data_IF_946755352109
#
_entry.id   IF_946755352109
#
_cell.length_a   1.000
_cell.length_b   1.000
_cell.length_c   1.000
_cell.angle_alpha   90.00
_cell.angle_beta   90.00
_cell.angle_gamma   90.00
#
_symmetry.space_group_name_H-M   'P 1'
#
loop_
_entity.id
_entity.type
_entity.pdbx_description
1 polymer ?
#
# COMPACT_ATOMS: atom_id res chain seq x y z
N UNK A 1 13.75 14.60 -36.83
CA UNK A 1 12.68 14.96 -35.96
C UNK A 1 13.36 14.57 -34.59
N UNK A 2 14.13 15.31 -34.27
CA UNK A 2 14.55 14.47 -32.63
C UNK A 2 13.91 13.75 -31.45
N UNK A 3 13.96 12.60 -31.40
CA UNK A 3 12.65 12.07 -30.64
C UNK A 3 12.97 12.37 -29.16
N UNK A 4 11.75 12.47 -28.76
CA UNK A 4 11.41 13.18 -26.95
C UNK A 4 12.61 12.82 -26.21
N UNK A 5 12.53 11.28 -26.15
CA UNK A 5 14.06 10.48 -25.24
C UNK A 5 15.13 11.29 -25.52
N UNK A 6 15.77 12.02 -26.81
CA UNK A 6 16.87 13.02 -27.02
C UNK A 6 16.75 13.94 -25.99
N UNK A 7 15.60 14.57 -26.23
CA UNK A 7 15.17 15.98 -25.66
C UNK A 7 15.55 15.89 -24.21
N UNK A 8 14.96 14.14 -23.37
CA UNK A 8 14.50 14.00 -21.97
C UNK A 8 15.98 13.75 -21.54
N UNK A 9 17.19 13.47 -22.20
CA UNK A 9 18.26 12.76 -22.09
C UNK A 9 19.50 14.23 -22.04
N UNK A 10 18.72 15.01 -22.69
CA UNK A 10 19.26 16.81 -23.32
C UNK A 10 19.38 17.51 -21.83
N UNK A 11 17.98 17.38 -21.25
CA UNK A 11 17.64 18.29 -20.13
C UNK A 11 18.21 18.18 -18.82
N UNK A 12 18.33 16.70 -18.79
CA UNK A 12 18.86 16.22 -17.17
C UNK A 12 20.61 16.50 -17.14
N UNK A 13 21.00 16.23 -18.32
CA UNK A 13 22.37 16.44 -18.75
C UNK A 13 23.03 17.96 -18.65
N UNK A 14 21.97 19.07 -18.72
CA UNK A 14 22.19 20.23 -18.52
C UNK A 14 22.51 20.53 -17.32
N UNK A 15 21.12 20.54 -16.32
CA UNK A 15 20.73 20.72 -14.84
C UNK A 15 22.25 19.86 -14.62
N UNK A 16 23.05 19.00 -14.33
CA UNK A 16 23.65 18.17 -13.64
C UNK A 16 24.86 18.97 -13.73
N UNK A 17 25.23 19.93 -15.13
CA UNK A 17 26.08 20.71 -15.22
C UNK A 17 26.26 21.78 -14.04
N UNK A 18 25.05 22.74 -14.24
CA UNK A 18 25.26 23.47 -13.71
C UNK A 18 25.55 23.74 -12.41
N UNK A 19 25.04 22.36 -10.63
CA UNK A 19 25.10 22.57 -9.91
C UNK A 19 26.58 22.22 -9.37
N UNK A 20 27.42 22.04 -10.00
CA UNK A 20 28.50 21.37 -9.89
C UNK A 20 29.66 23.18 -9.59
N UNK A 21 29.17 23.54 -9.29
CA UNK A 21 29.92 25.50 -9.44
C UNK A 21 29.28 26.17 -8.59
N UNK A 22 29.73 25.35 -6.85
CA UNK A 22 30.05 26.34 -5.83
C UNK A 22 31.17 26.06 -4.71
N UNK A 23 31.92 26.26 -3.98
CA UNK A 23 32.57 25.47 -3.26
C UNK A 23 32.04 26.44 -1.73
N UNK A 24 31.46 25.58 -0.84
CA UNK A 24 31.62 25.56 0.32
C UNK A 24 32.29 24.99 1.54
N UNK A 25 33.16 25.98 1.63
CA UNK A 25 34.21 25.60 3.16
C UNK A 25 33.54 25.24 4.48
N UNK A 26 33.17 24.50 5.18
CA UNK A 26 32.66 24.23 6.34
C UNK A 26 33.78 23.17 7.26
N UNK A 27 33.99 23.54 8.69
CA UNK A 27 35.49 22.56 9.32
C UNK A 27 34.43 20.96 9.40
N UNK A 28 35.60 20.44 9.11
CA UNK A 28 35.70 18.71 9.30
C UNK A 28 35.57 18.33 11.24
N UNK A 29 34.23 17.75 11.04
CA UNK A 29 33.59 16.76 11.91
C UNK A 29 34.55 15.49 12.14
N UNK A 30 34.98 14.94 12.68
CA UNK A 30 35.28 13.71 13.36
C UNK A 30 34.18 12.65 13.05
N UNK A 31 34.50 11.58 12.01
CA UNK A 31 33.56 10.42 11.48
C UNK A 31 33.99 9.20 13.03
N UNK A 32 32.98 8.70 13.63
CA UNK A 32 32.84 8.18 14.15
C UNK A 32 33.29 6.56 13.13
N UNK A 33 34.31 6.20 13.88
CA UNK A 33 34.73 4.62 13.53
C UNK A 33 33.69 3.30 13.40
N UNK A 34 33.59 2.82 12.05
CA UNK A 34 33.00 1.83 12.26
C UNK A 34 31.60 1.45 11.88
N UNK A 35 30.98 1.80 10.59
CA UNK A 35 30.19 0.87 9.71
C UNK A 35 30.59 -0.25 8.80
N UNK A 36 29.95 -0.73 8.52
CA UNK A 36 30.23 -2.29 7.90
C UNK A 36 29.87 -1.45 6.64
N UNK A 37 31.38 -1.33 5.29
CA UNK A 37 30.94 -0.67 4.02
C UNK A 37 30.36 -2.45 3.48
N UNK A 38 29.14 -2.49 3.13
CA UNK A 38 28.08 -3.66 2.09
C UNK A 38 29.79 -3.88 0.92
N UNK A 39 29.78 -5.27 0.59
CA UNK A 39 30.36 -6.04 -0.25
C UNK A 39 29.71 -4.63 -1.50
N UNK A 40 31.17 -4.64 -2.32
CA UNK A 40 30.79 -4.17 -3.70
C UNK A 40 29.74 -4.43 -4.84
N UNK A 41 29.57 -6.18 -4.99
CA UNK A 41 28.44 -6.27 -5.63
C UNK A 41 27.16 -6.09 -5.20
N UNK A 42 26.90 -5.43 -3.72
CA UNK A 42 25.59 -5.02 -3.18
C UNK A 42 25.60 -3.38 -3.34
N UNK A 43 25.98 -3.07 -4.74
CA UNK A 43 24.95 -1.51 -4.65
C UNK A 43 23.37 -1.04 -4.92
N UNK A 44 23.29 -0.46 -4.75
CA UNK A 44 21.43 -0.32 -3.91
C UNK A 44 21.10 -0.43 -5.62
N UNK A 45 20.07 -1.13 -5.48
CA UNK A 45 19.46 -1.15 -6.88
C UNK A 45 18.79 0.59 -7.06
N UNK A 46 19.46 1.12 -7.44
CA UNK A 46 19.05 2.44 -8.25
C UNK A 46 17.18 2.20 -8.90
N UNK A 47 16.34 2.74 -8.08
CA UNK A 47 15.57 2.88 -8.27
C UNK A 47 15.34 3.19 -9.40
N UNK A 48 14.65 2.79 -10.90
CA UNK A 48 14.57 3.68 -11.67
C UNK A 48 13.43 4.56 -11.79
N UNK A 49 13.38 5.58 -11.32
CA UNK A 49 12.32 6.58 -11.13
C UNK A 49 11.74 7.06 -12.65
N UNK A 50 10.71 7.03 -13.14
CA UNK A 50 9.86 7.70 -13.90
C UNK A 50 9.50 8.91 -13.25
N UNK A 51 10.10 9.65 -13.12
CA UNK A 51 9.89 11.22 -12.66
C UNK A 51 9.65 11.94 -14.07
N UNK A 52 9.24 13.08 -14.12
CA UNK A 52 8.90 14.31 -14.99
C UNK A 52 10.07 14.45 -14.95
N UNK A 53 10.43 14.92 -16.27
CA UNK A 53 11.91 15.23 -16.97
C UNK A 53 11.80 16.74 -16.33
N UNK A 54 13.05 16.90 -15.81
CA UNK A 54 13.70 18.12 -15.60
C UNK A 54 13.45 18.20 -13.75
N UNK A 55 12.81 17.17 -13.41
CA UNK A 55 12.50 17.11 -11.61
C UNK A 55 13.58 16.24 -11.40
N UNK A 56 14.68 16.57 -10.42
CA UNK A 56 15.60 16.33 -9.16
C UNK A 56 15.19 14.96 -8.86
N UNK A 57 15.29 14.26 -8.71
CA UNK A 57 15.09 12.70 -8.53
C UNK A 57 15.44 12.41 -7.25
N UNK A 58 14.85 13.18 -5.88
CA UNK A 58 15.16 13.29 -4.29
C UNK A 58 14.22 12.06 -3.67
N UNK A 59 15.46 10.91 -3.52
CA UNK A 59 14.79 9.41 -2.58
C UNK A 59 14.08 10.10 -1.40
N UNK A 60 13.21 9.26 -1.45
CA UNK A 60 12.49 9.32 0.41
C UNK A 60 13.74 8.85 1.36
N UNK A 61 14.73 8.98 1.53
CA UNK A 61 15.95 8.78 2.78
C UNK A 61 16.62 8.44 1.55
N UNK A 62 17.83 8.69 2.13
CA UNK A 62 19.33 7.98 1.40
C UNK A 62 19.41 6.96 1.90
N UNK A 63 19.02 6.28 3.00
CA UNK A 63 19.16 4.86 3.63
C UNK A 63 18.99 3.79 2.75
N UNK A 64 18.19 3.78 1.93
CA UNK A 64 17.87 2.84 0.72
C UNK A 64 19.13 2.70 -0.41
N UNK A 65 19.94 3.64 -0.23
CA UNK A 65 21.27 4.22 -1.04
C UNK A 65 22.05 2.84 -0.59
N UNK A 66 21.74 2.91 1.20
CA UNK A 66 23.44 2.88 1.82
C UNK A 66 23.41 1.64 2.19
N UNK A 67 22.00 1.24 2.74
CA UNK A 67 21.92 -0.27 3.58
C UNK A 67 20.47 -0.81 3.52
N UNK A 68 20.09 -1.86 2.27
CA UNK A 68 18.97 -2.21 2.62
C UNK A 68 18.77 -2.95 3.73
N UNK A 69 19.10 -3.46 3.74
CA UNK A 69 19.16 -4.69 5.55
C UNK A 69 19.50 -3.23 6.65
N UNK A 70 19.66 -1.97 6.78
CA UNK A 70 19.65 -1.34 8.00
C UNK A 70 18.02 -1.23 8.15
N UNK A 71 16.84 -1.63 7.02
CA UNK A 71 15.89 -1.46 7.49
C UNK A 71 15.21 -1.84 8.30
N UNK A 72 15.69 -3.17 8.43
CA UNK A 72 15.16 -4.44 9.66
C UNK A 72 15.40 -4.07 11.08
N UNK A 73 16.83 -2.79 11.35
CA UNK A 73 17.23 -2.89 12.39
C UNK A 73 16.34 -1.34 12.62
N UNK A 74 15.92 -0.64 12.39
CA UNK A 74 14.88 0.64 12.18
C UNK A 74 14.13 0.77 13.46
N UNK A 75 13.87 1.35 14.44
CA UNK A 75 11.83 1.51 14.86
C UNK A 75 11.07 2.11 14.09
N UNK A 76 11.41 1.98 13.19
CA UNK A 76 10.50 2.53 11.54
C UNK A 76 10.00 1.32 10.67
N UNK A 77 9.29 1.16 10.74
CA UNK A 77 8.65 0.34 9.08
C UNK A 77 9.34 0.61 7.69
N UNK A 78 10.44 0.87 7.38
CA UNK A 78 11.23 1.71 6.50
C UNK A 78 12.21 2.40 6.23
N UNK A 79 13.21 2.65 5.24
CA UNK A 79 14.20 3.56 4.99
C UNK A 79 13.51 5.06 5.33
N UNK A 80 13.66 5.72 6.01
CA UNK A 80 13.70 7.18 6.11
C UNK A 80 12.47 7.09 7.14
N UNK A 81 12.00 6.02 7.68
CA UNK A 81 10.94 5.63 9.07
C UNK A 81 11.21 6.85 9.74
N UNK A 82 9.90 7.69 9.96
CA UNK A 82 9.39 8.32 11.36
C UNK A 82 9.36 7.86 12.56
N UNK A 83 8.59 9.38 13.60
CA UNK A 83 8.03 8.38 14.34
C UNK A 83 6.88 7.62 14.33
N UNK A 84 6.15 8.36 13.27
CA UNK A 84 4.89 7.94 12.93
C UNK A 84 4.88 6.77 12.04
N UNK A 85 6.18 6.28 11.47
CA UNK A 85 6.18 4.85 11.07
C UNK A 85 6.43 3.84 11.86
N UNK A 86 7.03 4.29 13.03
CA UNK A 86 7.11 3.58 14.02
C UNK A 86 6.14 2.19 13.89
N UNK A 87 7.37 0.64 14.32
CA UNK A 87 6.52 -0.47 14.33
C UNK A 87 6.03 -0.63 15.65
N UNK A 88 4.56 -0.81 16.03
CA UNK A 88 3.76 -1.06 16.95
C UNK A 88 4.47 -2.40 17.88
N UNK A 89 4.39 -2.13 18.93
CA UNK A 89 5.19 -3.26 20.08
C UNK A 89 4.40 -4.36 19.67
N UNK A 90 2.74 -4.92 19.10
CA UNK A 90 2.44 -5.80 19.05
C UNK A 90 2.65 -6.57 17.91
N UNK A 91 3.39 -5.77 16.66
CA UNK A 91 3.57 -6.10 15.78
C UNK A 91 4.43 -7.27 15.19
N UNK A 92 4.21 -8.02 14.45
CA UNK A 92 5.64 -9.53 14.61
C UNK A 92 7.15 -8.96 14.14
N UNK A 93 7.82 -9.19 14.93
CA UNK A 93 9.41 -8.90 14.57
C UNK A 93 10.07 -10.17 14.03
N UNK A 94 10.61 -9.74 12.64
CA UNK A 94 11.38 -10.61 11.62
C UNK A 94 12.48 -11.16 12.31
N UNK A 95 13.21 -12.30 12.46
CA UNK A 95 14.39 -12.50 12.91
C UNK A 95 15.34 -12.09 12.00
N UNK A 96 16.44 -12.56 11.97
CA UNK A 96 17.86 -12.40 11.29
C UNK A 96 17.92 -13.29 10.09
N UNK A 97 17.91 -12.58 8.73
CA UNK A 97 18.24 -13.70 7.87
C UNK A 97 19.77 -14.28 7.48
N UNK A 98 19.83 -15.96 7.82
CA UNK A 98 21.07 -16.65 7.66
C UNK A 98 22.51 -15.27 6.85
N UNK A 99 23.14 -15.26 7.07
CA UNK A 99 24.42 -14.65 6.03
C UNK A 99 24.31 -15.18 4.86
N UNK A 100 24.23 -15.76 5.09
CA UNK A 100 24.07 -17.06 3.48
C UNK A 100 23.41 -16.10 2.39
N UNK A 101 22.05 -15.57 2.84
CA UNK A 101 21.25 -14.78 1.77
C UNK A 101 21.19 -13.25 1.53
N UNK A 102 22.20 -12.71 2.88
CA UNK A 102 22.49 -11.34 2.95
C UNK A 102 23.52 -11.07 2.79
N UNK A 103 24.55 -12.00 1.62
CA UNK A 103 25.76 -11.84 1.62
C UNK A 103 25.86 -12.80 0.10
N UNK A 104 24.36 -13.01 -0.17
CA UNK A 104 24.69 -13.73 -2.16
C UNK A 104 24.47 -12.31 -2.79
N UNK A 105 25.03 -12.75 -4.22
CA UNK A 105 25.02 -11.36 -5.01
C UNK A 105 23.37 -12.07 -5.89
N UNK A 106 23.06 -10.60 -6.33
CA UNK A 106 21.50 -10.46 -6.99
C UNK A 106 21.79 -11.76 -8.14
N UNK A 107 22.41 -12.42 -8.69
CA UNK A 107 22.69 -13.15 -9.62
C UNK A 107 22.42 -14.61 -8.89
N UNK A 108 23.04 -14.76 -7.72
CA UNK A 108 22.79 -16.13 -6.86
C UNK A 108 21.48 -16.01 -6.70
N UNK A 109 21.09 -14.81 -5.92
CA UNK A 109 19.43 -15.09 -5.04
C UNK A 109 18.55 -14.96 -6.58
N UNK A 110 18.54 -14.95 -7.54
CA UNK A 110 18.13 -15.27 -8.72
C UNK A 110 17.97 -16.47 -9.38
N UNK A 111 19.33 -17.32 -9.03
CA UNK A 111 19.20 -18.36 -9.22
C UNK A 111 18.66 -19.61 -8.34
N UNK A 112 18.87 -19.05 -6.94
CA UNK A 112 18.25 -19.92 -6.05
C UNK A 112 16.78 -19.93 -6.04
N UNK A 113 16.15 -18.54 -6.32
CA UNK A 113 14.43 -18.01 -6.04
C UNK A 113 14.04 -18.81 -7.63
N UNK A 114 14.51 -19.17 -8.95
CA UNK A 114 14.24 -19.80 -9.47
C UNK A 114 14.15 -21.53 -9.68
N UNK A 115 15.51 -21.98 -8.83
CA UNK A 115 15.59 -23.64 -8.73
C UNK A 115 14.27 -23.72 -7.96
N UNK A 116 14.50 -23.42 -6.46
CA UNK A 116 13.40 -23.35 -5.89
C UNK A 116 12.14 -23.44 -6.14
N UNK A 117 11.52 -22.26 -6.78
CA UNK A 117 10.22 -22.20 -7.56
C UNK A 117 9.92 -23.38 -8.70
N UNK A 118 10.88 -23.98 -9.23
CA UNK A 118 10.68 -24.76 -10.39
C UNK A 118 10.48 -26.16 -9.24
N UNK A 119 11.46 -26.23 -8.46
CA UNK A 119 11.30 -27.97 -7.90
C UNK A 119 9.75 -27.77 -6.87
N UNK A 120 9.40 -26.30 -5.99
CA UNK A 120 8.01 -26.56 -5.19
C UNK A 120 6.82 -26.78 -6.49
N UNK A 121 7.46 -26.34 -7.41
CA UNK A 121 5.91 -25.85 -8.90
C UNK A 121 4.85 -25.30 -8.20
N UNK A 122 3.58 -26.30 -8.44
CA UNK A 122 2.20 -25.85 -7.71
C UNK A 122 1.99 -25.90 -6.62
N UNK A 123 2.35 -26.53 -5.87
CA UNK A 123 2.54 -26.76 -4.27
C UNK A 123 2.96 -25.33 -4.09
N UNK A 124 3.58 -24.31 -4.24
CA UNK A 124 3.24 -22.95 -3.69
C UNK A 124 2.98 -22.11 -4.64
N UNK A 125 2.46 -21.26 -4.47
CA UNK A 125 2.12 -19.59 -5.28
C UNK A 125 2.58 -18.67 -4.80
N UNK A 126 3.19 -18.06 -5.55
CA UNK A 126 3.52 -16.68 -4.68
C UNK A 126 2.86 -15.53 -5.44
N UNK A 127 2.17 -14.77 -4.63
CA UNK A 127 1.41 -13.68 -4.73
C UNK A 127 1.72 -12.52 -4.50
N UNK A 128 1.99 -11.48 -5.66
CA UNK A 128 2.44 -10.56 -5.63
C UNK A 128 2.09 -9.18 -5.93
N UNK A 129 1.75 -8.17 -4.90
CA UNK A 129 1.76 -7.01 -5.23
C UNK A 129 1.95 -5.98 -6.15
N UNK A 130 0.69 -5.27 -6.76
CA UNK A 130 1.27 -4.37 -7.80
C UNK A 130 2.44 -3.30 -7.05
N UNK A 131 2.43 -2.98 -5.98
CA UNK A 131 3.50 -2.06 -5.30
C UNK A 131 4.93 -3.02 -5.21
N UNK A 132 4.84 -3.98 -5.07
CA UNK A 132 6.03 -4.83 -4.94
C UNK A 132 7.23 -4.56 -6.28
N UNK A 133 8.53 -4.38 -5.86
CA UNK A 133 9.67 -4.44 -6.82
C UNK A 133 9.25 -5.14 -7.62
N UNK A 134 10.29 -5.11 -8.82
CA UNK A 134 10.02 -5.81 -9.90
C UNK A 134 11.15 -7.05 -10.02
N UNK A 135 12.00 -7.08 -8.88
CA UNK A 135 12.69 -8.28 -8.34
C UNK A 135 12.31 -8.98 -8.00
N UNK A 136 11.49 -8.73 -7.24
CA UNK A 136 9.82 -9.74 -6.75
C UNK A 136 8.55 -10.13 -7.56
N UNK A 137 8.35 -9.19 -8.18
CA UNK A 137 7.19 -9.41 -8.62
C UNK A 137 7.35 -10.53 -10.24
N UNK A 138 8.78 -10.11 -10.80
CA UNK A 138 9.35 -11.17 -11.88
C UNK A 138 8.68 -12.99 -11.45
N UNK A 139 8.91 -12.95 -9.95
CA UNK A 139 8.62 -14.09 -10.50
C UNK A 139 6.88 -14.72 -9.32
N UNK A 140 6.19 -13.67 -9.15
CA UNK A 140 4.89 -13.70 -9.12
C UNK A 140 4.17 -14.79 -9.57
N UNK A 141 3.38 -15.86 -9.70
CA UNK A 141 2.38 -16.79 -10.18
C UNK A 141 1.06 -15.61 -10.73
N UNK A 142 0.61 -14.49 -9.80
CA UNK A 142 -0.39 -13.68 -9.98
C UNK A 142 0.38 -12.43 -8.72
N UNK A 143 0.12 -11.34 -9.68
CA UNK A 143 0.13 -9.86 -9.40
C UNK A 143 -1.48 -9.40 -9.80
N UNK A 144 -1.69 -8.45 -8.65
CA UNK A 144 -2.87 -7.60 -8.64
C UNK A 144 -2.42 -6.98 -7.04
N UNK A 145 -3.85 -5.92 -7.51
CA UNK A 145 -4.54 -5.59 -5.61
C UNK A 145 -4.96 -6.10 -4.68
N UNK A 146 -5.28 -5.95 -3.95
CA UNK A 146 -5.31 -6.71 -2.37
C UNK A 146 -6.76 -7.38 -2.65
N UNK A 147 -7.34 -7.22 -3.75
CA UNK A 147 -9.10 -7.92 -3.53
C UNK A 147 -8.45 -9.22 -4.79
N UNK A 148 -8.12 -8.59 -5.77
CA UNK A 148 -7.22 -9.90 -6.65
C UNK A 148 -6.67 -10.94 -5.92
N UNK A 149 -5.46 -10.52 -5.50
CA UNK A 149 -4.77 -11.44 -4.52
C UNK A 149 -5.44 -12.41 -3.80
N UNK A 150 -6.30 -11.64 -3.12
CA UNK A 150 -7.41 -12.31 -2.31
C UNK A 150 -8.09 -13.71 -2.59
N UNK A 151 -8.71 -13.33 -3.95
CA UNK A 151 -9.34 -14.21 -5.04
C UNK A 151 -8.64 -15.61 -5.23
N UNK A 152 -7.31 -14.74 -5.84
CA UNK A 152 -6.30 -15.78 -6.37
C UNK A 152 -5.90 -17.19 -4.92
N UNK A 153 -6.23 -16.39 -3.85
CA UNK A 153 -5.74 -17.49 -2.85
C UNK A 153 -6.93 -18.70 -2.41
N UNK A 154 -8.13 -17.79 -2.64
CA UNK A 154 -9.52 -19.22 -2.74
C UNK A 154 -9.40 -19.51 -3.79
N UNK A 155 -9.26 -19.53 -5.02
CA UNK A 155 -8.90 -20.26 -6.01
C UNK A 155 -8.16 -21.45 -6.66
N UNK A 156 -7.42 -21.55 -5.82
CA UNK A 156 -5.74 -22.54 -5.73
C UNK A 156 -6.09 -23.13 -4.86
N UNK A 157 -7.04 -24.02 -4.65
CA UNK A 157 -7.10 -25.23 -3.17
C UNK A 157 -5.73 -26.24 -3.95
N UNK A 158 -4.90 -26.34 -5.06
CA UNK A 158 -4.34 -27.27 -5.04
C UNK A 158 -2.99 -27.00 -4.20
N UNK A 159 -2.74 -25.37 -4.17
CA UNK A 159 -1.39 -25.02 -3.52
C UNK A 159 -1.40 -25.24 -1.76
N UNK A 160 -0.41 -26.17 -1.61
CA UNK A 160 0.27 -26.30 -0.36
C UNK A 160 0.17 -24.50 0.75
N UNK A 161 0.46 -23.86 -0.16
CA UNK A 161 1.28 -23.04 0.67
C UNK A 161 0.95 -21.61 -0.45
N UNK A 162 1.08 -20.60 -0.15
CA UNK A 162 1.27 -18.82 -0.39
C UNK A 162 1.88 -18.55 -0.03
N UNK A 163 3.09 -17.69 -0.61
CA UNK A 163 4.11 -16.72 -0.75
C UNK A 163 3.52 -15.43 -0.66
N UNK A 164 3.00 -14.97 -0.21
CA UNK A 164 2.57 -13.55 0.10
C UNK A 164 3.46 -12.15 -0.33
N UNK A 165 3.53 -12.11 -1.56
CA UNK A 165 4.75 -10.31 -1.84
C UNK A 165 3.99 -9.71 -1.68
N UNK A 166 3.63 -8.95 -0.44
CA UNK A 166 3.00 -7.96 0.50
C UNK A 166 3.13 -7.90 1.84
N UNK A 167 1.65 -6.95 2.32
CA UNK A 167 2.05 -6.55 3.38
C UNK A 167 1.40 -7.28 4.18
N UNK A 168 1.51 -7.23 5.84
CA UNK A 168 0.92 -8.12 6.83
C UNK A 168 -0.83 -8.46 6.51
N UNK A 169 -1.65 -7.12 6.64
CA UNK A 169 -2.89 -7.50 6.33
C UNK A 169 -3.47 -7.90 4.93
N UNK A 170 -2.55 -8.22 4.04
CA UNK A 170 -3.39 -8.92 3.27
C UNK A 170 -2.91 -10.59 3.30
N UNK A 171 -1.34 -10.61 3.88
CA UNK A 171 -1.29 -12.37 4.37
C UNK A 171 -2.49 -12.31 5.10
N UNK A 172 -2.81 -11.86 6.11
CA UNK A 172 -3.45 -12.18 7.04
C UNK A 172 -5.19 -12.34 6.57
N UNK A 173 -5.70 -11.29 5.45
CA UNK A 173 -6.93 -11.71 4.16
C UNK A 173 -6.55 -13.31 3.69
N UNK A 174 -5.42 -13.43 3.19
CA UNK A 174 -5.27 -14.39 2.39
C UNK A 174 -5.40 -16.06 3.42
N UNK A 175 -5.16 -15.86 4.43
CA UNK A 175 -4.68 -16.97 5.35
C UNK A 175 -6.49 -17.08 5.64
N UNK A 176 -7.14 -16.00 6.01
CA UNK A 176 -8.77 -16.44 6.19
C UNK A 176 -9.53 -16.95 5.28
N UNK A 177 -9.24 -16.45 3.94
CA UNK A 177 -9.74 -17.28 2.71
C UNK A 177 -8.91 -18.42 1.75
N UNK A 178 -8.39 -18.98 2.34
CA UNK A 178 -7.39 -20.29 2.12
C UNK A 178 -7.96 -21.53 3.11
N UNK A 179 -7.58 -22.41 2.27
CA UNK A 179 -8.50 -23.58 3.01
C UNK A 179 -7.77 -23.57 4.37
N UNK A 180 -7.99 -24.72 5.52
CA UNK A 180 -7.81 -25.04 6.48
C UNK A 180 -6.32 -25.64 6.40
N UNK A 181 -5.89 -26.61 5.64
CA UNK A 181 -4.43 -27.24 5.31
C UNK A 181 -3.36 -26.28 4.67
N UNK A 182 -3.80 -25.22 4.33
CA UNK A 182 -3.12 -24.42 3.26
C UNK A 182 -2.28 -23.85 4.60
N UNK A 183 -1.20 -23.14 3.95
CA UNK A 183 -0.21 -21.83 4.32
C UNK A 183 -0.27 -20.74 4.09
N UNK A 184 -0.38 -19.77 4.87
CA UNK A 184 0.17 -18.41 4.35
C UNK A 184 1.60 -17.90 4.85
N UNK A 185 2.53 -17.66 3.91
CA UNK A 185 3.81 -16.90 4.61
C UNK A 185 3.93 -15.56 3.56
N UNK A 186 4.35 -14.51 4.90
CA UNK A 186 4.90 -13.68 4.47
C UNK A 186 6.36 -13.30 4.66
N UNK A 187 7.29 -13.18 3.34
CA UNK A 187 8.30 -13.52 3.45
C UNK A 187 9.35 -12.94 4.56
N UNK A 188 9.16 -11.02 4.62
CA UNK A 188 9.42 -10.39 5.96
C UNK A 188 8.55 -9.74 6.94
N UNK A 189 8.50 -10.22 8.16
CA UNK A 189 7.00 -10.11 9.19
C UNK A 189 6.48 -8.48 9.30
N UNK A 190 8.20 -7.68 9.26
CA UNK A 190 8.43 -6.38 9.24
C UNK A 190 7.43 -5.54 7.51
N UNK A 191 7.03 -6.31 7.36
CA UNK A 191 5.78 -5.73 5.80
C UNK A 191 4.80 -5.36 6.83
N UNK A 192 4.46 -4.20 7.23
CA UNK A 192 3.16 -4.18 8.19
C UNK A 192 2.80 -2.82 7.06
N UNK A 193 1.87 -2.05 7.59
CA UNK A 193 1.26 -1.22 6.70
C UNK A 193 0.59 -0.15 8.04
N UNK A 194 1.85 1.21 7.57
CA UNK A 194 1.20 2.21 8.85
C UNK A 194 -0.17 2.84 8.61
N UNK A 195 -0.99 2.43 7.44
CA UNK A 195 -2.41 2.52 7.54
C UNK A 195 -2.78 2.22 8.15
N UNK A 196 -2.66 0.92 8.27
CA UNK A 196 -3.68 -0.08 9.22
C UNK A 196 -3.33 -0.21 10.25
N UNK A 197 -2.72 0.37 10.62
CA UNK A 197 -1.52 0.38 11.89
C UNK A 197 -2.56 2.19 12.90
N UNK A 198 -3.09 2.81 12.41
CA UNK A 198 -3.46 4.23 12.25
C UNK A 198 -5.03 3.79 13.43
N UNK A 199 -5.75 1.88 12.79
CA UNK A 199 -6.73 1.88 14.08
C UNK A 199 -6.40 0.82 14.54
N UNK A 200 -6.82 0.92 15.74
CA UNK A 200 -6.54 -0.88 16.68
C UNK A 200 -7.52 -0.89 16.90
N UNK A 201 -7.71 -2.51 17.47
CA UNK A 201 -9.15 -3.01 17.87
C UNK A 201 -9.58 -2.09 18.69
N UNK A 202 -9.06 -1.86 19.52
CA UNK A 202 -9.27 -1.20 20.85
C UNK A 202 -10.05 -0.22 20.84
N UNK A 203 -8.91 0.91 19.74
CA UNK A 203 -9.74 2.41 19.40
C UNK A 203 -11.30 2.17 18.54
N UNK A 204 -11.31 1.34 17.59
CA UNK A 204 -12.77 1.03 17.11
C UNK A 204 -13.52 0.74 17.92
N UNK A 205 -13.23 -0.66 19.27
CA UNK A 205 -14.12 -0.60 20.14
C UNK A 205 -14.91 0.94 21.18
N UNK A 206 -13.42 1.23 21.02
CA UNK A 206 -13.91 2.82 22.24
C UNK A 206 -14.75 3.58 21.31
N UNK A 207 -14.78 4.06 20.06
CA UNK A 207 -15.18 4.10 18.97
C UNK A 207 -16.80 4.03 19.24
N UNK A 208 -16.96 3.04 18.94
CA UNK A 208 -18.51 2.59 18.65
C UNK A 208 -19.04 2.29 19.72
N UNK A 209 -18.61 2.49 21.13
CA UNK A 209 -19.19 2.96 22.65
C UNK A 209 -19.47 4.56 22.98
N UNK A 210 -18.76 5.07 21.84
CA UNK A 210 -19.09 6.54 22.11
C UNK A 210 -20.15 6.71 20.86
N UNK A 211 -20.03 6.11 20.00
CA UNK A 211 -21.00 6.14 18.77
C UNK A 211 -22.58 5.79 19.74
N UNK A 212 -22.67 4.54 19.99
CA UNK A 212 -23.48 3.85 20.40
C UNK A 212 -24.08 5.06 21.61
N UNK A 213 -23.81 5.43 22.28
CA UNK A 213 -23.88 7.02 23.60
C UNK A 213 -24.34 7.74 22.98
N UNK A 214 -23.75 8.22 21.78
CA UNK A 214 -23.91 9.52 21.17
C UNK A 214 -25.06 9.73 19.97
N UNK A 215 -25.50 8.71 19.53
CA UNK A 215 -26.69 8.05 18.44
C UNK A 215 -27.83 7.76 19.21
N UNK A 216 -27.85 7.39 20.37
CA UNK A 216 -28.81 6.66 20.90
C UNK A 216 -29.16 5.00 20.67
N UNK A 217 -30.51 5.03 20.95
CA UNK A 217 -30.86 3.10 20.79
C UNK A 217 -31.70 3.87 19.41
N UNK A 218 -31.59 2.57 18.45
CA UNK A 218 -32.93 2.19 17.21
C UNK A 218 -34.07 1.77 18.00
N UNK A 219 -34.77 2.21 17.28
CA UNK A 219 -36.45 2.08 17.35
C UNK A 219 -36.72 0.13 16.34
N UNK A 220 -37.48 -0.39 16.80
CA UNK A 220 -37.68 -1.95 16.29
C UNK A 220 -38.03 -1.31 14.44
N UNK A 221 -37.09 -1.84 13.57
CA UNK A 221 -38.02 -1.61 12.46
C UNK A 221 -37.38 -0.17 11.55
N UNK A 222 -36.47 0.36 12.09
CA UNK A 222 -35.71 1.27 11.72
C UNK A 222 -34.02 0.73 11.03
N UNK A 223 -33.22 1.79 10.22
CA UNK A 223 -31.97 1.08 9.92
C UNK A 223 -31.01 1.76 10.99
N UNK A 224 -29.96 1.07 11.34
CA UNK A 224 -29.09 1.03 12.38
C UNK A 224 -28.41 2.04 12.11
N UNK A 225 -28.02 2.80 13.53
CA UNK A 225 -27.29 3.85 13.40
C UNK A 225 -26.17 4.46 12.89
N UNK A 226 -25.55 3.59 12.76
CA UNK A 226 -24.45 3.38 12.00
C UNK A 226 -23.95 2.03 11.60
N UNK A 227 -23.15 1.80 10.70
CA UNK A 227 -22.74 0.50 9.60
C UNK A 227 -21.16 0.56 10.02
N UNK A 228 -20.14 -0.29 10.41
CA UNK A 228 -19.03 -0.43 10.43
C UNK A 228 -18.32 -0.67 8.84
N UNK A 229 -17.27 0.24 7.98
CA UNK A 229 -17.36 -0.10 7.11
C UNK A 229 -15.46 -0.20 7.04
N UNK A 230 -14.77 -1.04 6.70
CA UNK A 230 -13.47 -0.95 6.88
C UNK A 230 -12.92 -1.43 5.53
N UNK A 231 -11.83 -0.39 5.35
CA UNK A 231 -11.19 -0.78 4.21
C UNK A 231 -10.00 -1.79 4.38
N UNK A 232 -9.79 -2.51 3.36
CA UNK A 232 -9.04 -3.68 2.91
C UNK A 232 -7.73 -3.81 3.96
N UNK A 233 -7.40 -2.23 3.57
CA UNK A 233 -5.57 -2.15 4.70
C UNK A 233 -6.24 -1.91 6.11
N UNK A 234 -6.41 -3.03 6.36
CA UNK A 234 -7.08 -2.80 7.99
C UNK A 234 -6.23 -4.69 8.72
N UNK A 235 -6.23 -4.73 9.66
CA UNK A 235 -6.06 -6.22 10.60
C UNK A 235 -7.32 -6.76 10.29
N UNK A 236 -6.84 -8.30 11.12
CA UNK A 236 -7.66 -9.23 10.92
C UNK A 236 -8.79 -8.74 11.90
N UNK A 237 -8.20 -8.23 13.18
CA UNK A 237 -9.08 -7.84 14.59
C UNK A 237 -10.10 -6.73 13.49
N UNK A 238 -10.34 -6.02 12.97
CA UNK A 238 -11.03 -4.78 12.82
C UNK A 238 -11.74 -5.38 11.88
N UNK A 239 -11.62 -6.13 10.59
CA UNK A 239 -12.40 -7.13 9.66
C UNK A 239 -13.55 -7.98 10.58
N UNK A 240 -13.22 -8.59 11.74
CA UNK A 240 -13.90 -9.15 12.18
C UNK A 240 -14.78 -8.38 13.20
N UNK A 241 -14.82 -6.97 14.04
CA UNK A 241 -15.26 -6.30 14.34
C UNK A 241 -16.61 -6.19 13.35
N UNK A 242 -15.81 -5.64 12.03
CA UNK A 242 -16.95 -5.72 11.16
C UNK A 242 -18.02 -6.29 10.73
N UNK A 243 -17.54 -7.66 10.60
CA UNK A 243 -18.60 -8.78 10.49
C UNK A 243 -19.21 -9.04 11.75
N UNK A 244 -19.07 -9.17 12.89
CA UNK A 244 -19.49 -9.16 14.28
C UNK A 244 -20.85 -7.91 14.42
N UNK A 245 -20.69 -6.72 13.76
CA UNK A 245 -21.27 -5.35 13.96
C UNK A 245 -22.34 -5.08 12.62
N UNK A 246 -22.46 -6.37 11.84
CA UNK A 246 -23.22 -6.02 10.57
C UNK A 246 -22.55 -4.97 9.42
N UNK A 247 -21.53 -5.06 9.84
CA UNK A 247 -20.58 -4.37 8.53
C UNK A 247 -20.30 -4.69 7.91
N UNK A 248 -19.00 -4.33 6.69
CA UNK A 248 -18.61 -5.19 5.41
C UNK A 248 -16.81 -4.32 5.37
N UNK A 249 -16.30 -5.15 4.35
CA UNK A 249 -15.16 -5.09 4.00
C UNK A 249 -15.19 -3.87 2.61
N UNK A 250 -14.30 -2.89 2.05
CA UNK A 250 -14.75 -2.41 0.81
C UNK A 250 -12.76 -2.65 0.40
N UNK A 251 -12.77 -1.92 -0.89
CA UNK A 251 -11.31 -1.90 -1.56
C UNK A 251 -11.62 -0.63 -2.41
N UNK A 252 -10.04 -0.20 -3.08
CA UNK A 252 -10.24 1.26 -3.65
C UNK A 252 -11.07 0.94 -5.04
N UNK A 253 -11.38 -0.29 -5.19
CA UNK A 253 -12.80 -0.67 -6.45
C UNK A 253 -14.04 -0.65 -6.05
N UNK A 254 -14.50 -0.83 -5.64
CA UNK A 254 -15.50 -1.08 -4.97
C UNK A 254 -16.26 -0.11 -3.64
N UNK A 255 -14.93 0.53 -3.15
CA UNK A 255 -15.81 1.60 -1.83
C UNK A 255 -17.14 2.38 -2.22
N UNK A 256 -17.52 2.80 -3.58
CA UNK A 256 -18.75 3.54 -3.66
C UNK A 256 -20.04 1.97 -3.66
N UNK A 257 -20.17 1.11 -4.17
CA UNK A 257 -21.06 0.14 -3.77
C UNK A 257 -20.88 -0.52 -2.46
N UNK A 258 -20.28 -0.12 -1.55
CA UNK A 258 -20.19 -0.68 -0.48
C UNK A 258 -20.57 0.39 0.66
N UNK A 259 -20.49 1.41 0.28
CA UNK A 259 -21.04 2.69 1.05
C UNK A 259 -22.86 2.67 0.60
N UNK A 260 -23.03 2.20 -0.53
CA UNK A 260 -24.26 2.27 -1.15
C UNK A 260 -24.89 1.22 -0.14
N UNK A 261 -24.05 -0.48 -0.56
CA UNK A 261 -24.83 -1.26 0.61
C UNK A 261 -25.47 -0.92 2.16
N UNK A 262 -24.13 -0.05 2.48
CA UNK A 262 -24.32 0.43 3.87
C UNK A 262 -25.43 0.82 4.15
N UNK A 263 -25.74 2.30 2.77
CA UNK A 263 -26.98 2.98 3.57
C UNK A 263 -27.82 2.35 3.42
N UNK A 264 -28.11 1.39 2.89
CA UNK A 264 -29.44 0.47 3.01
C UNK A 264 -29.79 -0.33 3.80
N UNK A 265 -28.66 -0.27 4.94
CA UNK A 265 -28.89 -1.17 6.11
C UNK A 265 -28.59 0.14 7.38
N UNK A 266 -28.10 1.41 7.55
CA UNK A 266 -27.89 1.97 8.34
C UNK A 266 -27.84 3.70 8.14
N UNK A 267 -28.00 4.33 9.07
CA UNK A 267 -28.44 5.77 8.79
C UNK A 267 -27.08 6.85 8.33
N UNK A 268 -25.65 6.24 8.76
CA UNK A 268 -24.75 6.39 8.77
C UNK A 268 -23.43 5.17 8.59
N UNK A 269 -22.63 5.80 8.09
CA UNK A 269 -21.29 4.58 7.97
C UNK A 269 -19.75 5.47 8.91
N UNK A 270 -19.27 4.39 9.90
CA UNK A 270 -17.87 4.68 10.31
C UNK A 270 -17.39 3.93 9.35
N UNK A 271 -16.09 4.90 8.62
CA UNK A 271 -15.43 4.40 7.68
C UNK A 271 -13.68 4.39 8.47
N UNK A 272 -13.55 3.12 8.50
CA UNK A 272 -11.65 3.00 8.81
C UNK A 272 -10.97 2.42 7.76
N UNK A 273 -9.44 2.79 7.86
CA UNK A 273 -8.60 3.43 8.31
C UNK A 273 -8.78 4.66 7.78
N UNK A 274 -8.88 4.93 6.31
CA UNK A 274 -8.39 5.90 5.60
C UNK A 274 -9.41 6.89 5.50
N UNK A 275 -9.16 8.11 5.73
CA UNK A 275 -10.13 9.12 5.75
C UNK A 275 -10.21 9.94 4.27
N UNK A 276 -9.68 9.74 3.19
CA UNK A 276 -9.35 9.84 1.98
C UNK A 276 -9.97 8.90 0.78
N UNK A 277 -9.84 7.96 0.77
CA UNK A 277 -10.72 7.09 0.29
C UNK A 277 -12.43 7.43 0.43
N UNK A 278 -12.54 6.85 2.14
CA UNK A 278 -14.13 7.29 2.57
C UNK A 278 -14.35 8.85 2.02
N UNK A 279 -13.81 10.07 2.25
CA UNK A 279 -14.37 11.28 2.02
C UNK A 279 -14.54 11.49 0.22
N UNK A 280 -13.44 11.01 -0.69
CA UNK A 280 -13.38 10.86 -1.95
C UNK A 280 -14.58 10.06 -2.52
N UNK A 281 -14.54 8.84 -1.64
CA UNK A 281 -15.72 8.24 -2.36
C UNK A 281 -17.19 8.95 -1.98
N UNK A 282 -17.54 9.29 -0.81
CA UNK A 282 -18.40 9.49 -0.34
C UNK A 282 -18.86 11.40 -1.13
N UNK A 283 -18.06 11.89 -1.60
CA UNK A 283 -18.33 13.38 -2.17
C UNK A 283 -18.76 13.01 -3.37
N UNK A 284 -18.29 11.68 -4.45
CA UNK A 284 -18.39 11.41 -5.85
C UNK A 284 -19.92 10.98 -5.51
N UNK A 285 -20.61 10.54 -4.50
CA UNK A 285 -21.67 10.59 -4.36
C UNK A 285 -22.66 11.34 -3.79
N UNK A 286 -22.45 12.87 -3.86
CA UNK A 286 -22.88 14.15 -3.16
C UNK A 286 -22.63 14.17 -1.61
N UNK A 287 -22.08 13.57 -0.66
CA UNK A 287 -22.13 14.27 0.62
C UNK A 287 -20.87 14.98 0.83
N UNK A 288 -21.86 16.02 1.63
CA UNK A 288 -21.23 17.35 1.46
C UNK A 288 -19.66 17.31 2.96
N UNK A 289 -19.10 18.29 2.89
CA UNK A 289 -18.06 17.71 3.96
C UNK A 289 -18.66 17.79 5.33
N UNK A 290 -18.91 19.09 5.82
CA UNK A 290 -20.17 19.19 6.80
C UNK A 290 -21.18 17.40 7.19
N UNK A 291 -21.10 16.71 6.49
CA UNK A 291 -21.72 15.42 6.77
C UNK A 291 -20.45 14.54 7.21
N UNK A 292 -19.06 14.47 6.89
CA UNK A 292 -18.37 13.88 6.93
C UNK A 292 -17.11 14.44 8.09
N UNK A 293 -17.80 14.13 9.17
CA UNK A 293 -16.65 14.73 10.45
C UNK A 293 -15.72 13.99 10.47
N UNK A 294 -14.50 14.12 10.63
CA UNK A 294 -13.00 13.50 11.30
C UNK A 294 -13.59 13.12 12.53
N UNK A 295 -12.89 11.91 12.77
CA UNK A 295 -12.62 10.43 14.22
C UNK A 295 -10.91 10.86 14.31
N UNK A 296 -10.83 11.56 15.38
CA UNK A 296 -9.47 11.55 16.12
C UNK A 296 -9.42 10.40 17.64
N UNK A 297 -9.14 9.44 17.39
CA UNK A 297 -9.02 7.97 18.26
C UNK A 297 -8.50 8.28 19.74
N UNK A 298 -8.03 9.69 20.16
CA UNK A 298 -7.32 10.12 21.21
C UNK A 298 -8.20 10.91 21.59
N UNK A 299 -9.41 11.44 21.05
CA UNK A 299 -9.91 12.33 21.66
C UNK A 299 -11.39 11.79 21.96
N UNK A 300 -12.43 12.44 23.02
CA UNK A 300 -14.07 12.76 23.72
C UNK A 300 -14.74 12.53 21.62
N UNK A 301 -15.53 11.49 21.56
CA UNK A 301 -16.69 11.68 20.67
C UNK A 301 -15.45 11.66 19.36
N UNK A 302 -13.99 11.37 19.05
CA UNK A 302 -13.44 11.55 18.17
C UNK A 302 -13.32 13.14 17.68
N UNK A 303 -13.44 14.10 19.16
CA UNK A 303 -13.18 15.50 19.11
C UNK A 303 -13.94 16.22 17.72
N UNK A 304 -15.68 15.75 17.79
CA UNK A 304 -16.57 16.08 17.48
C UNK A 304 -17.67 16.40 18.81
N UNK A 305 -18.80 16.81 18.09
CA UNK A 305 -20.33 17.21 19.18
C UNK A 305 -21.22 15.78 18.67
N UNK A 306 -21.90 15.67 19.86
CA UNK A 306 -22.92 14.73 19.81
C UNK A 306 -23.90 15.39 18.68
N UNK A 307 -24.26 16.32 17.96
CA UNK A 307 -24.95 17.18 17.33
C UNK A 307 -24.13 16.75 15.81
N UNK A 308 -23.30 16.58 15.85
CA UNK A 308 -22.11 16.69 14.46
C UNK A 308 -22.02 15.66 14.19
N UNK A 309 -22.20 14.72 14.94
CA UNK A 309 -22.45 12.62 14.82
C UNK A 309 -23.71 12.65 14.59
N UNK A 310 -24.96 12.92 15.04
CA UNK A 310 -26.30 12.98 14.62
C UNK A 310 -26.57 13.30 13.40
N UNK A 311 -25.60 14.65 12.41
CA UNK A 311 -25.91 14.97 11.25
C UNK A 311 -25.65 14.80 10.50
N UNK A 312 -24.11 13.64 10.58
CA UNK A 312 -23.57 12.99 9.66
C UNK A 312 -23.86 11.93 9.01
N UNK A 313 -23.12 11.64 7.63
CA UNK A 313 -23.49 10.58 7.07
C UNK A 313 -21.86 9.61 6.69
N UNK A 314 -21.01 10.25 6.74
CA UNK A 314 -19.55 9.34 6.70
C UNK A 314 -18.74 9.65 8.48
N UNK A 315 -18.61 9.04 8.95
CA UNK A 315 -17.63 9.52 10.15
C UNK A 315 -16.28 8.56 9.40
N UNK A 316 -15.01 9.42 8.92
CA UNK A 316 -13.98 9.20 9.03
C UNK A 316 -12.95 9.32 9.77
N UNK A 317 -12.36 7.80 9.98
CA UNK A 317 -10.90 7.95 10.52
C UNK A 317 -10.13 8.59 10.35
N UNK A 318 -9.08 9.30 11.22
CA UNK A 318 -8.29 9.85 11.28
C UNK A 318 -6.94 9.53 10.67
N UNK A 319 -7.11 8.18 9.87
CA UNK A 319 -6.14 7.79 8.94
C UNK A 319 -5.74 8.11 7.55
N UNK A 320 -4.56 7.85 7.16
CA UNK A 320 -3.76 7.79 5.71
C UNK A 320 -2.93 7.09 5.13
N UNK A 321 -2.80 7.02 4.23
CA UNK A 321 -1.47 6.22 3.49
C UNK A 321 -0.34 7.38 3.39
N UNK A 322 0.90 6.78 3.95
CA UNK A 322 2.09 8.04 3.53
C UNK A 322 2.59 8.58 2.39
N UNK A 323 2.09 7.36 1.13
CA UNK A 323 2.60 7.09 0.03
C UNK A 323 1.77 8.14 -1.01
N UNK A 324 0.35 8.14 -0.49
CA UNK A 324 -0.58 9.22 -1.37
C UNK A 324 -0.90 10.61 -0.93
N UNK A 325 -0.89 10.65 0.59
CA UNK A 325 -0.38 12.03 1.02
C UNK A 325 0.21 12.82 0.40
N UNK A 326 1.42 12.59 -0.08
CA UNK A 326 2.10 13.33 -0.80
C UNK A 326 2.13 13.99 -1.78
N UNK A 327 1.19 13.60 -2.21
CA UNK A 327 0.50 13.93 -4.21
C UNK A 327 -0.45 15.83 -4.00
N UNK A 328 0.21 16.64 -4.22
CA UNK A 328 -0.42 17.91 -4.49
C UNK A 328 -1.07 18.14 -5.36
N UNK A 329 -1.67 18.86 -5.52
CA UNK A 329 -2.32 20.12 -6.85
C UNK A 329 -1.10 20.52 -7.46
N UNK A 330 -0.35 21.66 -6.58
CA UNK A 330 1.06 21.94 -7.68
C UNK A 330 1.78 20.97 -8.44
N UNK A 331 1.84 19.71 -8.07
CA UNK A 331 2.23 18.30 -8.75
C UNK A 331 1.59 18.54 -10.04
N UNK A 332 0.06 18.28 -10.06
CA UNK A 332 -0.67 18.21 -11.31
C UNK A 332 -0.27 19.89 -11.70
N UNK A 333 -0.26 20.78 -11.63
CA UNK A 333 0.32 21.65 -12.40
C UNK A 333 1.06 22.05 -12.83
N UNK A 334 2.38 21.47 -12.27
CA UNK A 334 3.56 21.56 -12.92
C UNK A 334 3.70 20.85 -13.80
N UNK A 335 2.72 19.36 -13.91
CA UNK A 335 3.25 18.27 -14.63
C UNK A 335 2.24 18.50 -16.35
N UNK A 336 1.02 19.23 -15.86
CA UNK A 336 0.05 20.13 -16.86
C UNK A 336 1.42 21.33 -17.61
N UNK A 337 2.30 22.15 -16.78
CA UNK A 337 2.87 23.34 -17.47
C UNK A 337 3.92 22.13 -18.25
N UNK A 338 4.47 21.40 -17.75
CA UNK A 338 5.67 20.71 -18.37
C UNK A 338 5.58 19.96 -19.62
N UNK A 339 4.34 19.15 -19.52
CA UNK A 339 3.81 18.14 -20.29
C UNK A 339 2.16 19.07 -21.16
N UNK A 340 2.20 19.70 -22.13
CA UNK A 340 1.36 20.43 -22.35
C UNK A 340 0.22 18.63 -22.87
N UNK A 341 -1.35 19.21 -22.48
CA UNK A 341 -1.83 17.85 -22.84
C UNK A 341 -1.83 16.61 -21.65
N UNK A 342 -0.88 16.67 -21.33
CA UNK A 342 -0.50 15.58 -20.06
C UNK A 342 -2.25 15.21 -19.42
N UNK A 343 -2.53 13.91 -19.26
CA UNK A 343 -3.16 13.01 -18.85
C UNK A 343 -3.43 12.60 -17.26
N UNK A 344 -3.74 13.35 -15.98
CA UNK A 344 -3.50 13.06 -14.62
C UNK A 344 -4.09 12.12 -13.94
N UNK A 345 -4.14 11.00 -13.72
CA UNK A 345 -4.60 10.06 -13.10
C UNK A 345 -3.96 9.70 -11.39
N UNK A 346 -5.06 9.41 -10.68
CA UNK A 346 -4.31 9.46 -9.42
C UNK A 346 -5.22 8.14 -8.44
N UNK A 347 -4.61 7.67 -7.31
CA UNK A 347 -5.17 6.79 -6.83
C UNK A 347 -6.36 7.42 -5.17
N UNK A 348 -7.63 6.95 -5.15
CA UNK A 348 -8.53 7.46 -4.51
C UNK A 348 -7.82 8.14 -3.18
N UNK A 349 -6.77 7.20 -2.68
CA UNK A 349 -5.99 7.80 -1.43
C UNK A 349 -5.51 9.05 -1.19
N UNK A 350 -5.26 9.58 -2.15
CA UNK A 350 -4.99 11.13 -2.40
C UNK A 350 -6.02 11.99 -1.88
N UNK A 351 -5.16 13.47 -1.51
CA UNK A 351 -6.13 13.98 -0.79
C UNK A 351 -7.43 14.81 -1.69
N UNK A 352 -8.92 15.02 -1.19
CA UNK A 352 -9.52 15.55 -2.03
C UNK A 352 -9.08 16.30 -2.97
N UNK A 353 -8.93 17.79 -2.59
CA UNK A 353 -8.16 18.65 -3.73
C UNK A 353 -7.11 17.93 -5.08
N UNK A 354 -6.60 16.99 -4.60
CA UNK A 354 -5.98 16.17 -5.76
C UNK A 354 -6.55 15.88 -6.40
N UNK A 355 -7.84 14.76 -5.95
CA UNK A 355 -8.40 13.93 -6.88
C UNK A 355 -9.51 14.89 -7.33
N UNK A 356 -9.89 15.86 -7.00
CA UNK A 356 -10.40 17.33 -7.85
C UNK A 356 -9.95 17.53 -9.13
N UNK A 357 -8.43 17.83 -8.81
CA UNK A 357 -7.56 18.60 -9.80
C UNK A 357 -7.07 17.77 -11.09
N UNK A 358 -7.26 15.97 -10.93
CA UNK A 358 -6.96 14.86 -11.87
C UNK A 358 -7.71 14.88 -12.79
N UNK A 359 -7.69 14.07 -13.75
CA UNK A 359 -8.61 13.98 -15.17
C UNK A 359 -9.39 12.47 -14.56
N UNK A 360 -8.71 11.92 -13.55
CA UNK A 360 -9.37 10.57 -13.47
C UNK A 360 -8.97 10.11 -12.26
N UNK A 361 -9.45 9.45 -11.31
CA UNK A 361 -8.98 8.75 -9.95
C UNK A 361 -9.72 7.18 -9.81
N UNK A 362 -8.89 6.20 -9.33
CA UNK A 362 -9.22 4.93 -9.24
C UNK A 362 -8.13 4.00 -8.52
N UNK A 363 -8.58 2.73 -8.52
CA UNK A 363 -7.63 1.75 -7.75
C UNK A 363 -6.35 1.52 -9.05
N UNK A 364 -5.74 0.81 -8.13
CA UNK A 364 -4.53 0.00 -8.95
C UNK A 364 -4.89 -0.36 -10.13
N UNK A 365 -6.21 -1.42 -10.42
CA UNK A 365 -6.71 -1.57 -11.26
C UNK A 365 -7.23 -1.04 -12.52
N UNK A 366 -7.73 0.31 -12.18
CA UNK A 366 -7.90 1.21 -12.71
C UNK A 366 -7.17 2.03 -13.33
N UNK A 367 -6.19 2.57 -12.66
CA UNK A 367 -4.67 3.04 -13.36
C UNK A 367 -4.01 2.23 -14.25
N UNK A 368 -4.17 1.14 -14.15
CA UNK A 368 -3.41 -0.04 -15.06
C UNK A 368 -4.46 -0.04 -17.00
N UNK A 369 -5.60 -0.12 -16.67
CA UNK A 369 -6.62 -0.13 -17.31
C UNK A 369 -6.65 1.17 -18.13
N UNK A 370 -6.65 2.28 -17.57
CA UNK A 370 -6.07 3.94 -18.21
C UNK A 370 -4.79 3.83 -18.73
N UNK A 371 -3.55 3.31 -18.57
CA UNK A 371 -2.60 2.85 -19.54
C UNK A 371 -2.96 2.30 -20.32
N UNK A 372 -3.56 0.68 -20.08
CA UNK A 372 -3.54 0.60 -21.76
C UNK A 372 -4.16 0.74 -22.70
N UNK A 373 -5.25 1.69 -22.28
CA UNK A 373 -6.39 1.87 -23.32
C UNK A 373 -5.64 3.75 -23.96
N UNK A 374 -4.60 3.75 -23.13
CA UNK A 374 -4.37 5.14 -24.16
C UNK A 374 -3.47 5.11 -25.16
N UNK A 375 -3.63 5.92 -25.94
CA UNK A 375 -3.06 6.27 -27.21
C UNK A 375 -1.98 6.40 -27.67
N UNK A 376 -1.17 5.53 -28.50
CA UNK A 376 0.50 5.92 -28.55
C UNK A 376 0.77 7.00 -28.81
N UNK A 377 1.81 7.33 -27.54
CA UNK A 377 2.37 8.93 -27.95
C UNK A 377 1.72 9.91 -26.69
N UNK A 378 0.84 9.48 -26.04
CA UNK A 378 0.27 10.26 -24.92
C UNK A 378 1.06 10.24 -23.82
N UNK A 379 0.92 11.19 -22.91
CA UNK A 379 1.20 11.45 -21.54
C UNK A 379 0.73 11.19 -20.58
N UNK A 380 0.84 10.61 -19.51
CA UNK A 380 0.75 10.25 -18.03
C UNK A 380 0.97 10.56 -17.37
N UNK A 381 0.97 11.38 -16.33
CA UNK A 381 1.45 11.72 -14.85
C UNK A 381 0.15 10.79 -14.03
N UNK A 382 1.13 9.77 -13.36
CA UNK A 382 0.30 9.01 -12.20
C UNK A 382 0.18 9.31 -10.47
N UNK A 383 -0.81 9.69 -10.04
CA UNK A 383 -0.42 9.72 -8.57
C UNK A 383 -0.62 8.32 -7.75
N UNK A 384 0.38 7.79 -7.73
CA UNK A 384 0.40 6.54 -7.08
C UNK A 384 1.65 5.80 -6.74
N UNK A 385 2.20 4.76 -6.08
CA UNK A 385 3.37 4.26 -5.48
C UNK A 385 4.29 3.93 -6.85
N UNK A 386 5.59 4.43 -6.65
CA UNK A 386 6.41 4.20 -7.79
C UNK A 386 6.42 3.00 -8.94
N UNK A 387 6.25 1.79 -8.07
CA UNK A 387 7.06 0.36 -8.47
C UNK A 387 6.17 0.11 -9.55
N UNK A 388 4.91 0.72 -9.24
CA UNK A 388 3.57 0.35 -10.50
C UNK A 388 4.13 1.35 -11.62
N UNK A 389 4.04 2.70 -11.13
CA UNK A 389 4.36 3.51 -12.50
C UNK A 389 5.50 3.02 -13.31
N UNK A 390 6.53 3.19 -12.65
CA UNK A 390 7.92 2.08 -13.21
C UNK A 390 7.78 0.83 -14.33
N UNK A 391 6.92 0.13 -13.62
CA UNK A 391 6.62 -1.03 -14.62
C UNK A 391 5.71 -0.75 -15.76
N UNK A 392 4.94 0.41 -15.46
CA UNK A 392 3.69 0.75 -16.56
C UNK A 392 4.37 1.29 -17.38
N UNK A 393 5.25 2.51 -17.10
CA UNK A 393 6.18 2.80 -18.37
C UNK A 393 7.34 1.61 -19.10
N UNK A 394 7.97 0.80 -18.38
CA UNK A 394 8.32 0.34 -19.35
C UNK A 394 7.55 -1.29 -19.91
N UNK A 395 6.48 -1.29 -19.67
CA UNK A 395 4.83 -2.06 -20.35
C UNK A 395 4.42 -1.34 -21.73
N UNK A 396 4.79 0.31 -21.26
CA UNK A 396 4.15 0.40 -22.63
C UNK A 396 5.63 1.94 -22.74
N UNK A 397 6.94 1.42 -23.36
CA UNK A 397 7.33 2.44 -23.90
C UNK A 397 7.21 3.48 -24.90
N UNK A 398 5.79 2.84 -25.77
CA UNK A 398 5.41 4.12 -26.61
C UNK A 398 4.53 5.31 -25.84
N UNK A 399 4.67 5.22 -24.69
CA UNK A 399 3.99 5.82 -23.93
C UNK A 399 4.77 6.95 -23.02
N UNK A 400 4.81 8.14 -22.85
CA UNK A 400 5.56 8.96 -21.79
C UNK A 400 4.21 8.77 -20.26
N UNK A 401 5.04 8.13 -19.17
CA UNK A 401 4.43 7.87 -18.12
C UNK A 401 5.51 8.10 -17.09
N UNK A 402 4.77 8.97 -16.43
CA UNK A 402 5.67 9.59 -15.38
C UNK A 402 5.16 9.53 -13.54
N UNK A 403 5.86 9.45 -12.68
CA UNK A 403 5.00 9.61 -11.23
C UNK A 403 4.89 11.12 -11.46
N UNK A 404 3.63 11.34 -10.46
CA UNK A 404 3.36 12.92 -10.50
C UNK A 404 4.29 13.40 -8.84
N UNK A 405 4.64 13.15 -8.02
CA UNK A 405 5.65 13.28 -6.92
C UNK A 405 7.22 13.27 -7.98
N UNK A 406 7.81 13.94 -8.04
CA UNK A 406 9.33 14.39 -8.19
C UNK A 406 10.60 13.52 -7.33
N UNK A 407 9.73 13.20 -5.95
CA UNK A 407 10.26 12.39 -5.08
C UNK A 407 10.46 10.89 -5.26
N UNK A 408 10.89 9.95 -5.54
CA UNK A 408 10.82 8.41 -5.31
C UNK A 408 10.89 7.87 -3.88
N UNK A 409 9.54 7.73 -3.64
CA UNK A 409 9.41 7.36 -2.21
C UNK A 409 8.49 5.90 -2.71
N UNK A 410 9.38 4.57 -2.60
CA UNK A 410 8.39 3.68 -2.54
C UNK A 410 7.58 3.47 -1.45
N UNK A 411 6.52 2.60 -1.05
CA UNK A 411 6.23 1.99 -0.19
C UNK A 411 7.08 1.55 0.69
N UNK A 412 7.38 1.75 1.97
CA UNK A 412 8.79 1.73 2.81
C UNK A 412 8.59 0.31 3.17
N UNK A 413 7.07 -0.46 3.41
CA UNK A 413 6.65 -1.71 4.14
C UNK A 413 7.14 -2.55 3.02
N UNK A 414 6.15 -2.23 1.84
CA UNK A 414 6.36 -3.16 0.53
C UNK A 414 7.71 -3.38 0.02
N UNK A 415 8.57 -2.19 0.54
CA UNK A 415 10.03 -2.61 0.02
C UNK A 415 11.04 -3.84 1.08
N UNK A 416 10.38 -3.64 2.06
CA UNK A 416 10.87 -4.60 3.14
C UNK A 416 11.22 -6.45 2.50
N UNK A 417 10.21 -6.61 1.87
CA UNK A 417 9.90 -7.70 0.96
C UNK A 417 11.41 -7.80 -0.19
N UNK A 418 12.23 -8.47 0.19
CA UNK A 418 13.77 -8.15 -0.60
C UNK A 418 13.91 -9.85 -1.16
N UNK A 419 15.17 -10.03 -2.46
CA UNK A 419 14.79 -11.37 -3.34
C UNK A 419 15.85 -12.20 -2.39
N UNK A 420 16.63 -11.76 -0.97
CA UNK A 420 17.09 -12.96 -0.11
C UNK A 420 16.14 -13.20 0.78
N UNK A 421 14.85 -12.33 1.32
CA UNK A 421 13.76 -12.98 2.55
C UNK A 421 12.83 -14.03 1.43
N UNK A 422 12.75 -14.18 -0.06
CA UNK A 422 11.71 -14.94 -0.93
C UNK A 422 12.80 -16.28 -1.30
N UNK A 423 14.01 -15.86 -1.18
CA UNK A 423 15.28 -17.14 -1.66
C UNK A 423 15.17 -17.63 -0.09
N UNK A 424 15.33 -17.37 0.66
CA UNK A 424 15.33 -17.97 2.03
C UNK A 424 13.50 -18.49 2.21
N UNK A 425 13.22 -18.12 2.31
CA UNK A 425 11.16 -18.81 2.24
C UNK A 425 11.25 -19.76 1.05
N UNK A 426 11.30 -19.89 0.38
CA UNK A 426 11.30 -21.39 -0.80
C UNK A 426 12.11 -22.35 -0.54
N UNK A 427 13.30 -22.09 -0.39
CA UNK A 427 14.24 -23.03 0.25
C UNK A 427 14.06 -23.63 1.69
N UNK A 428 13.24 -23.03 2.74
CA UNK A 428 12.86 -23.39 4.08
C UNK A 428 11.78 -23.90 3.73
N UNK A 429 10.73 -23.71 2.44
CA UNK A 429 9.60 -24.36 2.32
C UNK A 429 10.16 -25.84 1.80
N UNK A 430 11.14 -25.94 0.71
CA UNK A 430 12.27 -27.25 0.35
C UNK A 430 12.18 -28.27 1.29
N UNK A 431 12.66 -27.54 2.29
CA UNK A 431 13.19 -28.19 3.59
C UNK A 431 12.05 -29.08 4.50
N UNK A 432 10.63 -28.57 3.87
CA UNK A 432 9.60 -28.75 4.98
C UNK A 432 9.36 -27.55 5.73
N UNK A 433 10.34 -26.62 6.04
CA UNK A 433 9.70 -25.95 7.10
C UNK A 433 8.72 -24.83 6.31
N UNK A 434 8.18 -23.69 7.40
CA UNK A 434 7.36 -22.86 7.08
C UNK A 434 7.57 -21.99 7.79
N UNK A 435 8.64 -20.79 7.59
CA UNK A 435 8.80 -19.98 8.39
C UNK A 435 8.15 -18.46 7.96
N UNK A 436 7.74 -17.91 8.84
CA UNK A 436 6.96 -16.14 8.76
C UNK A 436 5.71 -16.87 8.79
N UNK A 437 5.34 -18.25 9.23
CA UNK A 437 3.68 -18.25 8.83
C UNK A 437 2.33 -17.26 9.61
N UNK A 438 1.22 -17.10 8.86
CA UNK A 438 0.60 -15.81 9.21
C UNK A 438 -0.64 -16.44 9.49
N UNK A 439 -0.89 -16.84 10.33
CA UNK A 439 -2.04 -17.34 11.20
C UNK A 439 -3.37 -16.28 12.02
N UNK A 440 -4.11 -16.40 11.15
CA UNK A 440 -4.92 -15.48 11.94
C UNK A 440 -6.04 -16.59 13.30
N UNK A 441 -6.47 -16.07 14.50
CA UNK A 441 -6.75 -16.96 15.36
C UNK A 441 -8.24 -17.24 14.95
N UNK A 442 -8.78 -18.70 14.81
CA UNK A 442 -9.90 -18.89 14.35
C UNK A 442 -11.23 -18.43 14.55
N UNK A 443 -11.77 -18.14 15.80
CA UNK A 443 -12.59 -16.92 16.22
C UNK A 443 -12.53 -15.19 15.47
N UNK A 444 -11.38 -14.57 14.96
CA UNK A 444 -11.22 -13.79 14.42
C UNK A 444 -11.86 -13.65 12.62
N UNK A 445 -10.75 -15.23 12.22
CA UNK A 445 -10.80 -15.66 11.44
C UNK A 445 -12.31 -15.59 10.55
N UNK A 446 -13.53 -16.56 11.61
CA UNK A 446 -14.60 -16.63 10.88
C UNK A 446 -15.45 -15.63 11.04
N UNK A 447 -15.80 -14.16 12.14
CA UNK A 447 -16.37 -13.18 11.78
C UNK A 447 -15.60 -12.21 11.21
N UNK A 448 -14.12 -12.67 10.34
CA UNK A 448 -13.46 -11.57 9.42
C UNK A 448 -14.22 -11.96 7.72
N UNK A 449 -14.31 -13.48 7.98
CA UNK A 449 -14.87 -14.07 6.63
C UNK A 449 -16.13 -13.30 6.38
N UNK A 450 -17.02 -13.48 7.14
CA UNK A 450 -18.39 -12.70 7.30
C UNK A 450 -18.30 -11.12 6.83
N UNK A 451 -17.20 -10.10 6.94
CA UNK A 451 -17.07 -9.02 6.22
C UNK A 451 -16.72 -9.48 4.84
N UNK A 452 -15.63 -9.88 4.82
CA UNK A 452 -15.03 -10.04 2.87
C UNK A 452 -16.05 -11.29 2.99
N UNK A 453 -16.75 -12.11 2.87
CA UNK A 453 -18.11 -12.55 1.68
C UNK A 453 -19.06 -11.44 1.38
N UNK A 454 -19.21 -10.84 2.59
CA UNK A 454 -20.43 -9.31 2.04
C UNK A 454 -19.34 -8.60 0.79
N UNK A 455 -18.43 -8.33 0.80
CA UNK A 455 -17.90 -7.78 0.03
C UNK A 455 -17.19 -7.91 -1.39
N UNK A 456 -17.03 -9.07 -1.19
CA UNK A 456 -17.18 -10.29 -2.27
C UNK A 456 -18.42 -10.31 -3.10
N UNK A 457 -19.46 -10.38 -2.43
CA UNK A 457 -20.52 -10.51 -3.01
C UNK A 457 -21.30 -9.12 -3.62
N UNK A 458 -21.00 -7.46 -2.89
CA UNK A 458 -21.04 -6.64 -3.51
C UNK A 458 -20.57 -6.12 -4.49
N UNK A 459 -20.69 -6.67 -5.90
CA UNK A 459 -20.24 -6.36 -7.23
C UNK A 459 -20.64 -4.80 -7.53
N UNK A 460 -18.86 -4.27 -8.26
CA UNK A 460 -19.39 -2.92 -8.79
C UNK A 460 -19.98 -2.69 -9.79
#
# INVERSE_FOLDING_TARGET
>A
MTSVHELIRGAVAREAAEHQAAPGTGPAGTRPAGRPTLPPHRRPIALRATTAPGSELATCGTELADDPWAIDTKPGYGPGASVEDAIPGSAPRQGPLPARYTDASDEQLDEWITAAKDELGERVRILGHFYQRDEIVKYADFVGDSFMLAQAAKQHPEAESFVFCGVHFMAETADILSGPEQSVILPNLAAGCSMADMATIEQVEACWRELADALGPVAEGELQPVIPVTYMNSSAAIKAFCGRNGGIVCTSSNAKTVLEWAFERGQRVVFFPDQHLGRNTAKAMGITEEQMPLWRPHLGLGGNTAEQLRDSKVILWNGFCSVHKRFTVAQIEKARADFPGVRVIVHPECPAPVVEAADGAGSTEYIRKEVEAAAPGSALAIGTEINLVNRLQQQRPDLTIFCLDPVVCPCSTMYRIHPAYLAWTLESLLAGQTPNQIRVPANVADDSRVALERMLAAKP
#
